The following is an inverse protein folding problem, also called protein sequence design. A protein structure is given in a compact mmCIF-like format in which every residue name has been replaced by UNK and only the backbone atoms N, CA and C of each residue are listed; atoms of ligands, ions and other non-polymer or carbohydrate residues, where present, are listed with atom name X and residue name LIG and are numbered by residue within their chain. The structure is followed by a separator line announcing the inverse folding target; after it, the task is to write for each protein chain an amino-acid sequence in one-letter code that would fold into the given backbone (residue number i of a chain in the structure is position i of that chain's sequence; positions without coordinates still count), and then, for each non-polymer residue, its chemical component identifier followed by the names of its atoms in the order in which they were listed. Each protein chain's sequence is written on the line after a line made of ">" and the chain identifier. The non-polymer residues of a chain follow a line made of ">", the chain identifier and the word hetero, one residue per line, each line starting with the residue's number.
data_IF_351666039059
#
_entry.id   IF_351666039059
#
_cell.length_a   1.000
_cell.length_b   1.000
_cell.length_c   1.000
_cell.angle_alpha   90.00
_cell.angle_beta   90.00
_cell.angle_gamma   90.00
#
_symmetry.space_group_name_H-M   'P 1'
#
loop_
_entity.id
_entity.type
_entity.pdbx_description
1 polymer ?
#
# COMPACT_ATOMS: atom_id res chain seq x y z
N UNK A 1 -22.65 -4.65 -4.41
CA UNK A 1 -21.93 -3.37 -3.75
C UNK A 1 -21.57 -2.57 -4.29
N UNK A 2 -21.79 -1.35 -3.53
CA UNK A 2 -21.82 -0.01 -4.02
C UNK A 2 -20.14 0.44 -4.42
N UNK A 3 -19.46 1.30 -5.18
CA UNK A 3 -18.03 1.06 -4.45
C UNK A 3 -17.96 2.90 -4.39
N UNK A 4 -18.34 3.29 -4.45
CA UNK A 4 -18.69 4.99 -3.99
C UNK A 4 -19.33 4.80 -2.21
N UNK A 5 -19.93 4.32 -2.04
CA UNK A 5 -20.47 3.57 -0.47
C UNK A 5 -19.48 3.30 0.16
N UNK A 6 -19.09 1.94 -0.05
CA UNK A 6 -18.13 1.26 0.18
C UNK A 6 -16.63 2.10 0.44
N UNK A 7 -16.14 2.91 -0.28
CA UNK A 7 -15.43 3.84 -0.19
C UNK A 7 -15.51 4.99 0.68
N UNK A 8 -16.52 5.57 0.66
CA UNK A 8 -16.95 6.66 2.36
C UNK A 8 -17.21 6.08 3.22
N UNK A 9 -17.29 5.05 3.37
CA UNK A 9 -17.55 4.36 4.43
C UNK A 9 -15.85 3.73 5.20
N UNK A 10 -15.38 3.14 4.38
CA UNK A 10 -13.38 2.97 4.31
C UNK A 10 -12.66 4.43 4.64
N UNK A 11 -13.37 5.60 4.02
CA UNK A 11 -12.77 6.59 4.75
C UNK A 11 -13.25 7.35 6.18
N UNK A 12 -14.17 7.07 5.99
CA UNK A 12 -15.17 7.90 7.70
C UNK A 12 -14.36 6.80 8.57
N UNK A 13 -13.52 5.49 8.70
CA UNK A 13 -12.94 4.66 9.36
C UNK A 13 -11.64 5.04 9.20
N UNK A 14 -10.88 5.95 10.12
CA UNK A 14 -9.41 6.36 9.90
C UNK A 14 -8.49 5.32 10.48
N UNK A 15 -7.67 4.81 9.83
CA UNK A 15 -7.09 3.71 9.62
C UNK A 15 -5.44 3.95 9.72
N UNK A 16 -4.71 4.81 10.65
CA UNK A 16 -3.28 4.76 10.27
C UNK A 16 -2.41 3.92 10.84
N UNK A 17 -1.66 3.40 10.27
CA UNK A 17 -0.60 2.29 10.55
C UNK A 17 -0.67 1.47 11.85
N UNK A 18 -0.77 0.60 12.23
CA UNK A 18 -1.13 -0.21 13.63
C UNK A 18 -2.46 0.28 14.27
N UNK A 19 -3.69 0.97 13.39
CA UNK A 19 -5.14 1.45 14.18
C UNK A 19 -5.79 1.14 12.92
N UNK A 20 -5.81 -0.04 12.11
CA UNK A 20 -6.65 -0.46 10.89
C UNK A 20 -7.57 -1.18 11.25
N UNK A 21 -7.77 -2.10 12.19
CA UNK A 21 -9.44 -2.81 12.98
C UNK A 21 -10.21 -2.28 12.49
N UNK A 22 -10.65 -1.08 12.90
CA UNK A 22 -12.17 -0.88 12.41
C UNK A 22 -12.25 -0.93 10.92
N UNK A 23 -11.30 -0.08 10.02
CA UNK A 23 -11.67 -0.06 8.52
C UNK A 23 -11.63 -1.48 8.18
N UNK A 24 -10.69 -2.39 8.74
CA UNK A 24 -10.72 -3.92 8.24
C UNK A 24 -11.82 -4.77 8.99
N UNK A 25 -12.56 -4.70 9.61
CA UNK A 25 -13.88 -5.05 10.08
C UNK A 25 -15.19 -4.79 9.14
N UNK A 26 -14.69 -3.46 8.75
CA UNK A 26 -16.10 -3.11 8.08
C UNK A 26 -15.91 -3.89 6.35
N UNK A 27 -14.28 -3.29 5.89
CA UNK A 27 -14.68 -3.72 4.64
C UNK A 27 -14.70 -5.31 4.48
N UNK A 28 -14.47 -6.29 5.70
CA UNK A 28 -15.04 -7.28 5.83
C UNK A 28 -16.62 -7.84 6.21
N UNK A 29 -17.39 -7.40 6.70
CA UNK A 29 -18.40 -7.30 6.67
C UNK A 29 -19.35 -6.91 5.25
N UNK A 30 -18.47 -6.14 4.34
CA UNK A 30 -19.12 -5.12 3.21
C UNK A 30 -19.08 -6.43 2.27
N UNK A 31 -17.50 -7.18 2.44
CA UNK A 31 -17.10 -7.91 1.65
C UNK A 31 -18.41 -9.23 1.52
N UNK A 32 -18.53 -9.91 2.82
CA UNK A 32 -19.32 -10.65 3.64
C UNK A 32 -20.80 -10.49 2.89
N UNK A 33 -21.40 -8.99 2.77
CA UNK A 33 -22.71 -8.96 2.58
C UNK A 33 -22.87 -9.11 1.58
N UNK A 34 -21.61 -9.29 0.14
CA UNK A 34 -21.36 -9.08 -1.20
C UNK A 34 -21.10 -10.22 -1.26
N UNK A 35 -21.39 -11.71 -0.90
CA UNK A 35 -21.26 -12.70 -1.05
C UNK A 35 -19.85 -13.43 -0.95
N UNK A 36 -18.62 -12.52 -0.74
CA UNK A 36 -17.66 -13.22 -0.86
C UNK A 36 -17.39 -13.97 0.81
N UNK A 37 -16.42 -15.21 0.63
CA UNK A 37 -15.95 -15.80 1.72
C UNK A 37 -15.20 -14.84 2.30
N UNK A 38 -15.44 -14.15 3.41
CA UNK A 38 -14.75 -13.04 3.92
C UNK A 38 -14.43 -13.14 5.54
N UNK A 39 -13.05 -12.95 5.97
CA UNK A 39 -12.32 -12.83 7.16
C UNK A 39 -11.14 -12.37 7.36
N UNK A 40 -11.05 -11.77 8.62
CA UNK A 40 -9.85 -10.90 8.98
C UNK A 40 -8.22 -12.57 8.90
N UNK A 41 -7.22 -12.30 8.49
CA UNK A 41 -6.40 -13.10 8.80
C UNK A 41 -5.77 -13.04 10.05
N UNK A 42 -4.49 -13.98 10.72
CA UNK A 42 -3.77 -13.84 11.48
C UNK A 42 -3.16 -12.53 11.59
N UNK A 43 -2.34 -11.67 10.85
CA UNK A 43 -2.12 -10.61 10.89
C UNK A 43 -2.70 -9.69 10.39
N UNK A 44 -3.74 -9.63 10.40
CA UNK A 44 -5.43 -8.35 10.69
C UNK A 44 -5.15 -8.07 9.22
N UNK A 45 -5.09 -8.61 8.28
CA UNK A 45 -5.48 -8.25 6.94
C UNK A 45 -7.22 -8.31 6.28
N UNK A 46 -7.72 -7.70 5.95
CA UNK A 46 -9.22 -8.29 5.45
C UNK A 46 -8.82 -9.27 4.07
N UNK A 47 -9.34 -9.91 4.22
CA UNK A 47 -9.43 -11.30 3.22
C UNK A 47 -10.86 -11.75 2.71
N UNK A 48 -11.01 -11.44 1.14
CA UNK A 48 -12.57 -11.62 0.81
C UNK A 48 -12.17 -12.74 -0.43
N UNK A 49 -13.03 -13.81 -0.50
CA UNK A 49 -12.68 -15.22 -1.67
C UNK A 49 -14.07 -15.21 -2.30
N UNK A 50 -14.31 -14.90 -3.51
CA UNK A 50 -14.67 -15.54 -4.80
C UNK A 50 -14.96 -16.68 -5.48
N UNK A 51 -15.36 -17.58 -5.62
CA UNK A 51 -14.96 -18.64 -6.03
C UNK A 51 -14.59 -19.79 -5.59
N UNK A 52 -14.65 -20.82 -5.49
CA UNK A 52 -14.53 -22.04 -4.34
C UNK A 52 -13.05 -22.84 -5.21
N UNK A 53 -12.66 -22.55 -6.42
CA UNK A 53 -11.33 -22.93 -7.09
C UNK A 53 -11.32 -24.38 -7.12
N UNK A 54 -12.75 -25.35 -6.92
CA UNK A 54 -13.10 -26.52 -7.20
C UNK A 54 -12.57 -27.34 -8.36
N UNK A 55 -11.91 -26.82 -9.22
CA UNK A 55 -10.98 -27.25 -10.02
C UNK A 55 -9.97 -27.03 -9.41
N UNK A 56 -8.79 -28.43 -10.03
CA UNK A 56 -7.67 -28.47 -9.46
C UNK A 56 -6.99 -26.65 -10.54
N UNK A 57 -7.47 -27.02 -11.99
CA UNK A 57 -6.85 -26.01 -12.93
C UNK A 57 -7.80 -24.29 -12.76
N UNK A 58 -8.44 -24.36 -11.36
CA UNK A 58 -8.71 -23.10 -11.30
C UNK A 58 -7.76 -21.90 -11.31
N UNK A 59 -7.84 -20.51 -11.78
CA UNK A 59 -7.05 -20.06 -12.04
C UNK A 59 -7.15 -18.87 -10.85
N UNK A 60 -6.34 -18.66 -10.03
CA UNK A 60 -6.22 -18.12 -8.89
C UNK A 60 -5.44 -15.99 -9.71
N UNK A 61 -6.54 -15.46 -8.64
CA UNK A 61 -6.49 -14.13 -9.32
C UNK A 61 -6.40 -13.21 -7.88
N UNK A 62 -5.35 -12.68 -7.12
CA UNK A 62 -5.28 -11.74 -6.44
C UNK A 62 -5.19 -10.65 -6.35
N UNK A 63 -6.55 -9.83 -5.85
CA UNK A 63 -5.87 -7.86 -6.09
C UNK A 63 -5.95 -7.72 -4.90
N UNK A 64 -4.74 -7.23 -4.39
CA UNK A 64 -4.18 -6.44 -3.70
C UNK A 64 -4.23 -4.95 -3.00
N UNK A 65 -4.38 -4.58 -2.44
CA UNK A 65 -4.40 -3.20 -1.85
C UNK A 65 -3.91 -2.89 -0.27
N UNK A 66 -3.82 -1.60 0.18
CA UNK A 66 -3.68 -1.29 1.67
C UNK A 66 -5.00 -0.81 1.91
N UNK A 67 -4.86 -0.97 3.36
CA UNK A 67 -6.09 -0.24 4.19
C UNK A 67 -5.61 0.26 5.32
N UNK A 68 -4.59 0.64 5.56
CA UNK A 68 -3.76 1.70 6.47
C UNK A 68 -3.30 2.89 5.31
N UNK A 69 -3.25 3.72 6.39
CA UNK A 69 -2.85 5.57 5.78
C UNK A 69 -1.56 5.98 6.63
N UNK A 70 -0.95 6.78 5.98
CA UNK A 70 -0.14 7.73 6.36
C UNK A 70 -1.05 8.66 7.68
N UNK A 71 -0.21 9.08 8.77
CA UNK A 71 -0.95 9.81 10.15
C UNK A 71 -1.65 11.32 9.53
N UNK A 72 -2.79 11.78 9.84
CA UNK A 72 -3.22 13.18 9.46
C UNK A 72 -4.49 12.76 9.28
N UNK A 73 -5.41 13.31 10.04
CA UNK A 73 -6.98 12.80 9.21
C UNK A 73 -6.93 14.23 8.60
N UNK A 74 -7.34 13.90 7.16
CA UNK A 74 -8.78 14.55 6.34
C UNK A 74 -10.54 14.26 6.88
N UNK A 75 -10.88 16.00 6.85
CA UNK A 75 -12.70 15.21 7.08
C UNK A 75 -13.15 15.13 5.65
N UNK A 76 -14.00 13.64 6.21
CA UNK A 76 -14.99 12.95 4.96
C UNK A 76 -15.59 14.25 4.13
N UNK A 77 -15.62 14.15 2.88
CA UNK A 77 -16.91 15.26 2.65
C UNK A 77 -16.68 14.97 0.92
N UNK A 78 -17.89 14.90 0.29
CA UNK A 78 -18.53 14.55 -0.72
C UNK A 78 -18.97 16.79 -1.56
N UNK A 79 -17.75 16.51 -2.78
CA UNK A 79 -18.28 17.43 -3.70
C UNK A 79 -18.81 17.20 -5.04
N UNK A 80 -19.38 17.48 -5.38
CA UNK A 80 -19.98 17.22 -6.83
C UNK A 80 -19.76 15.38 -7.01
N UNK A 81 -18.60 15.33 -7.63
CA UNK A 81 -18.50 13.90 -8.80
C UNK A 81 -16.93 13.62 -7.51
N UNK A 82 -16.65 14.21 -6.43
CA UNK A 82 -15.49 13.98 -5.33
C UNK A 82 -15.75 13.98 -4.43
N UNK A 83 -14.95 12.96 -4.28
CA UNK A 83 -14.75 12.33 -2.63
C UNK A 83 -13.59 12.60 -1.98
N UNK A 84 -13.40 13.23 -0.72
CA UNK A 84 -12.13 13.81 -0.29
C UNK A 84 -12.22 12.63 1.15
N UNK A 85 -10.58 12.60 1.52
CA UNK A 85 -10.59 12.07 2.97
C UNK A 85 -9.57 11.67 3.15
N UNK A 86 -8.99 10.94 4.21
CA UNK A 86 -7.35 10.23 4.33
C UNK A 86 -7.79 9.04 3.75
N UNK A 87 -7.13 8.76 2.61
CA UNK A 87 -6.85 7.04 1.86
C UNK A 87 -7.49 7.41 0.60
N UNK A 88 -8.35 8.84 0.46
CA UNK A 88 -9.28 8.45 -1.28
C UNK A 88 -9.12 8.17 -2.33
N UNK A 89 -7.30 8.36 -2.56
CA UNK A 89 -6.93 8.14 -3.47
C UNK A 89 -5.60 7.20 -3.24
N UNK A 90 -4.96 7.23 -2.23
CA UNK A 90 -3.80 6.21 -1.23
C UNK A 90 -4.28 5.22 -0.17
N UNK A 91 -4.55 4.21 -0.15
CA UNK A 91 -5.16 3.19 -1.20
C UNK A 91 -6.14 2.44 -1.05
N UNK A 92 -7.38 3.52 0.08
CA UNK A 92 -8.49 3.05 -0.19
C UNK A 92 -9.69 2.84 -1.05
N UNK A 93 -9.25 3.69 -2.14
CA UNK A 93 -9.90 4.06 -3.56
C UNK A 93 -10.02 2.72 -4.22
N UNK A 94 -8.09 2.30 -4.83
CA UNK A 94 -7.96 1.03 -5.62
C UNK A 94 -9.12 0.09 -4.50
N UNK A 95 -8.79 -0.05 -3.43
CA UNK A 95 -9.10 -1.64 -2.58
C UNK A 95 -11.09 -1.46 -2.78
N UNK A 96 -11.30 -0.34 -2.51
CA UNK A 96 -12.86 -0.18 -2.83
C UNK A 96 -13.34 -0.95 -4.21
N UNK A 97 -12.73 -0.36 -5.69
CA UNK A 97 -12.69 -0.60 -6.82
C UNK A 97 -12.15 -2.34 -6.75
N UNK A 98 -11.76 -3.07 -6.32
CA UNK A 98 -11.08 -3.96 -6.02
C UNK A 98 -12.57 -5.08 -5.73
N UNK A 99 -13.09 -4.69 -4.62
CA UNK A 99 -13.86 -5.62 -4.08
C UNK A 99 -15.31 -5.61 -4.54
N UNK A 100 -15.46 -4.18 -5.42
CA UNK A 100 -16.58 -3.89 -5.96
C UNK A 100 -16.95 -4.34 -7.50
N UNK A 101 -15.63 -4.58 -7.72
CA UNK A 101 -15.57 -5.47 -9.33
C UNK A 101 -15.32 -6.42 -9.18
N UNK A 102 -14.89 -7.19 -8.21
CA UNK A 102 -14.93 -8.67 -7.67
C UNK A 102 -16.12 -9.44 -7.67
N UNK A 103 -17.11 -8.26 -6.33
CA UNK A 103 -18.53 -8.51 -6.37
C UNK A 103 -19.17 -8.69 -7.60
N UNK A 104 -19.37 -7.91 -8.37
CA UNK A 104 -19.71 -7.34 -9.97
C UNK A 104 -19.27 -8.69 -10.90
N UNK A 105 -18.26 -9.03 -10.79
CA UNK A 105 -17.83 -10.11 -11.67
C UNK A 105 -19.01 -11.32 -11.04
N UNK A 106 -18.24 -11.64 -10.04
CA UNK A 106 -19.48 -12.33 -9.24
C UNK A 106 -18.43 -14.03 -9.11
N UNK A 107 -19.26 -15.07 -9.27
CA UNK A 107 -18.66 -16.43 -9.53
C UNK A 107 -18.39 -17.05 -10.82
N UNK A 108 -17.07 -17.19 -11.38
CA UNK A 108 -16.45 -17.42 -12.41
C UNK A 108 -15.95 -18.99 -12.63
N UNK A 109 -16.40 -19.77 -13.81
CA UNK A 109 -16.15 -20.71 -14.14
C UNK A 109 -14.42 -21.55 -14.13
N UNK A 110 -13.65 -22.02 -12.95
CA UNK A 110 -11.98 -21.55 -13.30
C UNK A 110 -11.57 -20.50 -13.00
N UNK A 111 -11.82 -19.97 -12.51
CA UNK A 111 -11.20 -18.87 -11.52
C UNK A 111 -11.31 -18.54 -9.99
N UNK A 112 -10.33 -18.25 -9.10
CA UNK A 112 -11.23 -17.62 -8.19
C UNK A 112 -10.26 -16.61 -7.37
N UNK A 113 -11.27 -15.82 -7.31
CA UNK A 113 -10.49 -14.13 -6.79
C UNK A 113 -10.95 -14.38 -5.75
N UNK A 114 -9.49 -13.57 -5.58
CA UNK A 114 -9.04 -12.96 -3.77
C UNK A 114 -8.89 -11.49 -3.47
N UNK A 115 -9.61 -10.86 -2.91
CA UNK A 115 -9.21 -8.95 -2.43
C UNK A 115 -8.32 -9.38 -1.17
N UNK A 116 -7.57 -8.81 -1.38
CA UNK A 116 -7.06 -8.33 0.00
C UNK A 116 -6.54 -7.03 0.59
N UNK A 117 -7.25 -6.47 1.33
CA UNK A 117 -6.78 -5.27 2.15
C UNK A 117 -5.89 -5.37 3.37
N UNK A 118 -4.83 -5.13 2.39
CA UNK A 118 -2.86 -5.20 3.42
C UNK A 118 -3.41 -4.18 4.85
N UNK A 119 -2.83 -4.42 6.02
CA UNK A 119 -2.19 -3.85 6.41
C UNK A 119 -0.89 -3.63 6.57
N UNK A 120 -0.24 -1.92 7.25
CA UNK A 120 1.10 -1.64 7.36
C UNK A 120 1.78 -1.38 6.04
N UNK A 121 1.11 -1.01 5.06
CA UNK A 121 1.94 -0.42 3.84
C UNK A 121 2.48 0.42 4.30
N UNK A 122 1.91 1.63 4.81
CA UNK A 122 2.68 2.46 4.90
C UNK A 122 4.14 2.57 5.89
N UNK A 123 4.20 1.56 6.62
CA UNK A 123 5.22 0.99 8.10
C UNK A 123 6.13 -0.05 7.56
N UNK A 124 6.05 -0.99 8.54
CA UNK A 124 6.27 -1.77 8.36
C UNK A 124 6.17 -3.28 7.19
N UNK A 125 4.95 -2.84 6.31
CA UNK A 125 4.52 -4.16 5.59
C UNK A 125 4.36 -5.37 5.79
N UNK A 126 3.96 -5.42 6.93
CA UNK A 126 3.63 -6.73 7.43
C UNK A 126 2.39 -7.53 6.86
N UNK A 127 1.33 -6.30 6.57
CA UNK A 127 0.14 -7.51 5.89
C UNK A 127 0.96 -8.24 4.37
N UNK A 128 1.65 -7.28 3.29
CA UNK A 128 2.53 -7.57 2.43
C UNK A 128 2.70 -8.66 2.70
N UNK A 129 3.84 -8.85 3.40
CA UNK A 129 5.13 -9.97 3.79
C UNK A 129 3.99 -11.00 4.11
N UNK A 130 3.24 -11.04 4.61
CA UNK A 130 2.39 -12.27 4.92
C UNK A 130 2.11 -12.92 3.70
N UNK A 131 1.00 -11.81 3.10
CA UNK A 131 0.54 -12.55 1.41
C UNK A 131 1.63 -13.40 0.58
N UNK A 132 2.83 -12.33 0.51
CA UNK A 132 4.23 -13.11 -0.03
C UNK A 132 4.56 -14.41 0.17
N UNK A 133 3.80 -14.52 1.18
CA UNK A 133 4.51 -15.94 2.18
C UNK A 133 3.61 -17.46 2.19
N UNK A 134 2.19 -16.66 2.05
CA UNK A 134 0.67 -17.57 1.92
C UNK A 134 0.31 -17.99 0.58
N UNK A 135 0.32 -16.81 -0.36
CA UNK A 135 -0.44 -17.04 -1.24
C UNK A 135 0.94 -16.82 -2.35
N UNK A 136 0.25 -17.92 -3.77
CA UNK A 136 1.14 -18.16 -4.85
C UNK A 136 -0.21 -17.79 -5.97
N UNK A 137 -0.70 -16.46 -6.06
CA UNK A 137 -1.74 -16.46 -7.26
C UNK A 137 -1.34 -16.71 -8.67
N UNK A 138 -1.67 -17.24 -9.96
CA UNK A 138 -1.19 -17.08 -11.17
C UNK A 138 -1.44 -15.78 -11.69
N UNK A 139 -2.31 -15.05 -11.15
CA UNK A 139 -2.74 -13.12 -11.02
C UNK A 139 -2.56 -12.56 -10.30
N UNK A 140 -1.48 -11.59 -10.08
CA UNK A 140 -1.70 -10.35 -9.25
C UNK A 140 -2.13 -9.25 -9.65
N UNK A 141 -2.64 -8.44 -9.03
CA UNK A 141 -3.13 -7.19 -9.43
C UNK A 141 -2.97 -6.32 -7.94
N UNK A 142 -2.26 -4.82 -8.27
CA UNK A 142 -1.80 -4.32 -6.79
C UNK A 142 -2.37 -2.98 -7.37
N UNK A 143 -3.13 -2.15 -6.06
CA UNK A 143 -3.76 -1.63 -6.55
C UNK A 143 -3.38 -0.22 -5.40
N UNK A 144 -2.19 0.47 -6.24
CA UNK A 144 -1.45 1.58 -5.98
C UNK A 144 -1.96 2.66 -7.19
N UNK A 145 -1.97 4.12 -6.55
CA UNK A 145 -2.33 5.48 -7.21
C UNK A 145 -1.10 5.57 -8.60
N UNK A 146 -1.43 4.65 -9.52
CA UNK A 146 -0.68 5.14 -11.16
C UNK A 146 -1.07 5.58 -11.92
N UNK A 147 -2.59 6.14 -11.75
CA UNK A 147 -3.00 6.56 -12.93
C UNK A 147 -4.30 5.20 -13.51
N UNK A 148 -5.23 5.79 -13.63
CA UNK A 148 -6.33 5.19 -13.74
C UNK A 148 -6.22 4.34 -15.37
N UNK A 149 -5.94 5.01 -16.71
CA UNK A 149 -5.71 4.64 -17.74
C UNK A 149 -4.08 4.09 -18.21
N UNK A 150 -3.68 3.39 -16.84
CA UNK A 150 -2.16 3.07 -17.28
C UNK A 150 -2.08 1.83 -16.32
N UNK A 151 -0.87 1.00 -16.86
CA UNK A 151 -0.62 -0.40 -15.63
C UNK A 151 0.66 -0.33 -15.42
N UNK A 152 1.06 0.37 -14.58
CA UNK A 152 2.61 0.47 -14.20
C UNK A 152 3.19 -1.31 -13.62
N UNK A 153 4.62 -1.11 -14.30
CA UNK A 153 5.43 -2.58 -15.06
C UNK A 153 6.48 -2.14 -13.60
N UNK A 154 6.37 -0.92 -13.28
CA UNK A 154 7.60 -1.23 -12.20
C UNK A 154 7.38 -0.19 -10.91
N UNK A 155 8.40 -0.25 -9.69
CA UNK A 155 8.37 1.07 -8.60
C UNK A 155 10.22 1.12 -8.48
N UNK A 156 10.26 2.71 -8.29
CA UNK A 156 11.45 3.00 -7.82
C UNK A 156 11.77 1.99 -6.22
N UNK A 157 13.02 1.55 -6.03
CA UNK A 157 12.83 1.37 -4.19
C UNK A 157 13.04 2.59 -4.13
N UNK A 158 13.45 2.34 -2.72
CA UNK A 158 14.01 3.09 -1.44
C UNK A 158 14.81 2.33 -0.82
N UNK A 159 15.97 3.12 -0.51
CA UNK A 159 16.77 2.56 0.64
C UNK A 159 17.26 4.01 1.64
N UNK A 160 16.52 3.66 2.95
CA UNK A 160 16.92 4.58 4.41
C UNK A 160 18.57 4.37 4.92
N UNK A 161 19.14 5.31 4.97
CA UNK A 161 20.16 5.36 5.58
C UNK A 161 20.53 6.49 6.96
N UNK A 162 20.70 5.74 7.81
CA UNK A 162 21.30 6.60 8.97
C UNK A 162 22.64 7.04 8.88
N UNK A 163 23.55 8.30 9.03
CA UNK A 163 24.33 8.63 9.13
C UNK A 163 25.12 9.24 10.27
N UNK A 164 25.55 8.88 11.27
CA UNK A 164 26.17 9.53 12.29
C UNK A 164 27.64 9.72 12.37
N UNK A 165 28.04 10.61 12.64
CA UNK A 165 28.90 11.51 12.99
C UNK A 165 29.73 11.96 14.19
N UNK A 166 30.47 11.62 14.98
CA UNK A 166 31.17 11.88 16.15
C UNK A 166 32.35 12.78 15.88
N UNK A 167 32.75 14.22 16.21
CA UNK A 167 33.63 14.78 16.48
C UNK A 167 34.22 15.25 17.77
N UNK A 168 35.31 15.23 18.32
CA UNK A 168 36.06 15.66 19.41
C UNK A 168 35.91 17.36 19.84
N UNK A 169 35.53 18.05 20.27
CA UNK A 169 34.86 19.46 20.74
C UNK A 169 36.46 20.10 20.43
N UNK A 170 36.25 21.06 19.32
CA UNK A 170 37.49 21.82 19.44
C UNK A 170 36.70 23.06 19.00
N UNK A 171 37.76 24.02 19.35
CA UNK A 171 37.82 25.96 19.36
C UNK A 171 37.29 26.10 17.94
N UNK A 172 36.36 26.46 17.86
CA UNK A 172 35.85 27.34 16.41
C UNK A 172 37.15 27.91 15.78
N UNK A 173 38.56 28.34 15.98
CA UNK A 173 39.71 28.84 15.64
C UNK A 173 40.61 27.46 14.92
N UNK A 174 40.32 26.24 15.48
CA UNK A 174 41.26 25.27 15.76
C UNK A 174 40.83 24.38 13.75
N UNK A 175 42.09 24.46 13.22
CA UNK A 175 41.45 23.80 11.61
C UNK A 175 41.30 22.27 11.11
N UNK A 176 40.49 22.37 12.73
CA UNK A 176 39.92 21.00 12.02
C UNK A 176 38.43 20.62 11.92
N UNK A 177 38.03 19.50 11.14
CA UNK A 177 36.91 19.22 10.23
C UNK A 177 35.85 19.03 11.24
N UNK A 178 34.69 19.73 11.12
CA UNK A 178 33.88 19.99 12.12
C UNK A 178 33.17 18.88 12.02
N UNK A 179 32.22 18.20 12.94
CA UNK A 179 30.74 17.16 12.81
C UNK A 179 30.06 17.37 11.23
N UNK A 180 29.71 19.05 11.45
CA UNK A 180 28.83 19.36 11.23
C UNK A 180 29.20 19.48 8.98
N UNK A 181 30.57 19.98 8.90
CA UNK A 181 31.52 19.89 7.82
C UNK A 181 31.48 18.48 7.18
N UNK A 182 32.09 17.44 8.22
CA UNK A 182 31.98 16.26 7.72
C UNK A 182 30.49 15.60 7.05
N UNK A 183 29.27 15.75 7.77
CA UNK A 183 27.85 15.54 7.38
C UNK A 183 27.73 15.74 6.19
N UNK A 184 28.13 17.27 5.77
CA UNK A 184 27.89 18.34 4.65
C UNK A 184 28.71 17.28 3.38
N UNK A 185 29.93 16.82 4.00
CA UNK A 185 31.19 16.54 2.85
C UNK A 185 30.43 15.08 1.99
N UNK A 186 29.68 14.22 3.41
CA UNK A 186 29.39 13.25 3.41
C UNK A 186 28.08 13.09 2.19
N UNK A 187 27.21 14.48 2.60
CA UNK A 187 25.78 14.08 1.79
C UNK A 187 26.38 14.59 0.35
N UNK A 188 27.14 15.70 0.19
CA UNK A 188 27.70 15.87 -1.55
C UNK A 188 28.39 14.80 -2.10
N UNK A 189 29.28 14.03 -1.89
CA UNK A 189 29.92 12.76 -2.20
C UNK A 189 28.53 11.48 -2.27
N UNK A 190 27.38 11.93 -1.91
CA UNK A 190 26.49 10.91 -1.62
C UNK A 190 25.19 11.56 -3.06
N UNK A 191 25.30 12.59 -3.28
CA UNK A 191 24.85 13.10 -4.37
C UNK A 191 25.11 13.28 -5.06
N UNK A 192 26.65 13.03 -5.27
CA UNK A 192 27.18 12.98 -6.89
C UNK A 192 27.32 11.53 -7.35
N UNK A 193 27.63 10.33 -6.14
CA UNK A 193 27.33 9.38 -6.10
C UNK A 193 26.17 8.90 -7.13
N UNK A 194 25.17 9.32 -6.85
CA UNK A 194 23.73 8.93 -6.76
C UNK A 194 23.25 9.75 -8.42
N UNK A 195 23.77 11.24 -8.81
CA UNK A 195 24.19 11.89 -10.11
C UNK A 195 24.69 11.04 -10.94
N UNK A 196 26.01 10.27 -10.75
CA UNK A 196 26.85 9.58 -11.80
C UNK A 196 26.04 8.34 -12.06
N UNK A 197 25.72 7.50 -10.75
CA UNK A 197 25.00 5.91 -10.69
C UNK A 197 23.74 5.97 -11.90
N UNK A 198 23.05 7.34 -11.80
CA UNK A 198 21.65 7.43 -13.01
C UNK A 198 22.28 8.72 -14.39
N UNK A 199 23.39 8.41 -14.36
CA UNK A 199 24.12 9.30 -15.70
C UNK A 199 23.68 8.16 -16.98
N UNK A 200 23.77 7.10 -16.72
CA UNK A 200 23.50 6.00 -18.40
C UNK A 200 22.66 5.45 -17.45
N UNK A 201 22.09 5.65 -16.52
CA UNK A 201 20.46 5.07 -16.52
C UNK A 201 18.90 5.57 -17.28
N UNK A 202 18.57 4.43 -18.02
CA UNK A 202 17.32 5.04 -18.61
C UNK A 202 16.26 5.73 -17.51
N UNK A 203 16.12 7.43 -17.65
CA UNK A 203 14.41 7.56 -16.61
C UNK A 203 13.18 6.94 -16.73
N UNK A 204 13.00 5.96 -15.54
CA UNK A 204 11.43 5.37 -15.76
C UNK A 204 10.91 6.36 -15.20
#
# INVERSE_FOLDING_TARGET
>A
MNEIELLEGLLQRYSPTLQEAEAVNYLVAQMSAAGFAARVDEVGNAVGVIGDGASEDAKEVLMLGHIDTVPGFIPVRREDDRLYGRGSVDAKGPLACFAAATALAGVRDGYRFIVIGAVGEEGDSRGAQWVRDHYKPDHLIIGEPSGWERVTLGYKGSAWYEYEVKRTLAHTSANVESACQAAVSFWNRMTEYVAQFNTDRAKM
#
